data_IF_140943620840
#
_entry.id   IF_140943620840
#
_cell.length_a   1.000
_cell.length_b   1.000
_cell.length_c   1.000
_cell.angle_alpha   90.00
_cell.angle_beta   90.00
_cell.angle_gamma   90.00
#
_symmetry.space_group_name_H-M   'P 1'
#
loop_
_entity.id
_entity.type
_entity.pdbx_description
1 polymer ?
#
# COMPACT_ATOMS: atom_id res chain seq x y z
N UNK A 1 -11.97 3.17 5.89
CA UNK A 1 -13.03 3.60 6.00
C UNK A 1 -14.08 3.19 5.55
N UNK A 2 -15.41 2.73 5.44
CA UNK A 2 -16.20 2.06 4.15
C UNK A 2 -17.26 2.58 3.91
N UNK A 3 -18.46 2.71 3.23
CA UNK A 3 -19.36 2.85 2.73
C UNK A 3 -20.54 2.25 3.44
N UNK A 4 -21.42 2.69 2.78
CA UNK A 4 -23.04 1.90 3.49
C UNK A 4 -23.03 -0.08 2.86
N UNK A 5 -22.27 -0.12 1.83
CA UNK A 5 -22.40 -0.93 1.06
C UNK A 5 -20.93 -2.15 1.85
N UNK A 6 -19.95 -1.50 2.80
CA UNK A 6 -19.00 -2.08 3.28
C UNK A 6 -18.03 -2.11 2.10
N UNK A 7 -18.00 -1.53 1.38
CA UNK A 7 -16.67 -1.06 0.13
C UNK A 7 -15.44 0.10 0.75
N UNK A 8 -14.22 -0.59 0.99
CA UNK A 8 -13.67 0.61 1.64
C UNK A 8 -13.40 1.31 0.55
N UNK A 9 -13.42 2.65 1.09
CA UNK A 9 -13.22 4.26 0.84
C UNK A 9 -12.48 4.65 1.09
N UNK A 10 -11.96 4.56 2.12
CA UNK A 10 -10.57 5.41 2.69
C UNK A 10 -9.52 4.39 3.35
N UNK A 11 -8.16 4.22 2.76
CA UNK A 11 -7.15 4.02 3.63
C UNK A 11 -6.11 4.88 4.12
N UNK A 12 -5.53 4.71 5.72
CA UNK A 12 -4.39 5.17 6.33
C UNK A 12 -3.63 4.36 6.57
N UNK A 13 -2.53 4.92 6.25
CA UNK A 13 -1.09 3.79 7.04
C UNK A 13 -0.34 4.57 7.84
N UNK A 14 -0.11 3.95 9.24
CA UNK A 14 0.25 4.47 9.91
C UNK A 14 1.75 4.10 10.27
N UNK A 15 2.17 5.43 10.44
CA UNK A 15 4.16 5.21 10.81
C UNK A 15 4.49 4.26 8.95
N UNK A 16 3.57 3.25 7.88
CA UNK A 16 4.49 3.22 6.84
C UNK A 16 3.50 4.31 5.97
N UNK A 17 5.33 4.97 5.60
CA UNK A 17 5.15 5.49 4.06
C UNK A 17 5.12 4.86 2.85
N UNK A 18 3.94 4.32 2.19
CA UNK A 18 4.52 2.57 1.23
C UNK A 18 4.93 3.92 0.00
N UNK A 19 4.96 5.43 -0.51
CA UNK A 19 5.55 5.81 -1.60
C UNK A 19 7.06 5.99 -1.24
N UNK A 20 7.23 6.11 -0.31
CA UNK A 20 9.14 6.15 0.22
C UNK A 20 9.24 4.64 0.27
N UNK A 21 8.87 3.75 0.49
CA UNK A 21 9.31 2.09 0.91
C UNK A 21 9.52 1.71 -1.02
N UNK A 22 8.84 2.72 -1.96
CA UNK A 22 8.28 2.54 -3.56
C UNK A 22 9.69 2.95 -3.81
N UNK A 23 9.79 4.35 -3.56
CA UNK A 23 11.01 5.04 -4.05
C UNK A 23 12.39 4.73 -4.09
N UNK A 24 13.12 4.08 -2.78
CA UNK A 24 14.18 3.07 -2.35
C UNK A 24 13.82 1.95 -2.17
N UNK A 25 12.95 1.40 -3.42
CA UNK A 25 13.15 -0.32 -3.52
C UNK A 25 14.48 -0.97 -4.32
N UNK A 26 15.37 -0.21 -4.22
CA UNK A 26 16.58 -0.89 -4.60
C UNK A 26 17.44 -0.28 -4.36
N UNK A 27 17.25 0.50 -2.95
CA UNK A 27 18.47 1.34 -2.13
C UNK A 27 19.15 -0.05 -1.71
N UNK A 28 20.33 -0.21 -1.52
CA UNK A 28 20.94 -1.12 -0.97
C UNK A 28 20.97 -1.00 0.97
N UNK A 29 20.63 0.18 1.37
CA UNK A 29 20.45 0.57 2.72
C UNK A 29 18.41 0.06 3.16
N UNK A 30 17.78 0.13 2.24
CA UNK A 30 16.32 -0.05 2.58
C UNK A 30 16.33 -1.53 2.63
N UNK A 31 15.37 -1.74 4.00
CA UNK A 31 15.33 -3.11 3.80
C UNK A 31 14.00 -3.90 2.79
N UNK A 32 14.55 -4.47 1.49
CA UNK A 32 13.77 -5.58 0.50
C UNK A 32 12.35 -5.70 1.20
N UNK A 33 12.01 -6.74 2.66
CA UNK A 33 11.04 -7.37 2.66
C UNK A 33 9.64 -6.02 2.72
N UNK A 34 10.26 -4.72 3.35
CA UNK A 34 9.50 -3.72 3.69
C UNK A 34 8.83 -3.20 2.24
N UNK A 35 9.98 -2.71 1.62
CA UNK A 35 9.27 -2.58 -0.32
C UNK A 35 8.49 -3.58 -0.79
N UNK A 36 8.46 -4.68 -0.58
CA UNK A 36 8.04 -6.22 -1.20
C UNK A 36 6.43 -5.95 0.11
N UNK A 37 6.44 -5.23 0.71
CA UNK A 37 5.49 -5.59 1.69
C UNK A 37 4.79 -4.63 0.94
N UNK A 38 5.26 -3.56 1.17
CA UNK A 38 4.61 -1.85 0.57
C UNK A 38 3.79 -1.94 -1.09
N UNK A 39 5.07 -3.31 -1.79
CA UNK A 39 3.93 -3.33 -2.95
C UNK A 39 3.10 -4.26 -3.28
N UNK A 40 2.83 -5.05 -2.50
CA UNK A 40 1.68 -5.98 -1.92
C UNK A 40 0.69 -4.92 -1.53
N UNK A 41 0.49 -3.97 -0.72
CA UNK A 41 -0.59 -3.05 0.04
C UNK A 41 -0.97 -2.25 -1.28
N UNK A 42 -0.26 -1.23 -1.99
CA UNK A 42 -0.24 -0.46 -3.08
C UNK A 42 -1.21 -1.33 -4.01
N UNK A 43 -0.43 -2.18 -4.81
CA UNK A 43 -1.46 -3.14 -5.57
C UNK A 43 -3.00 -3.85 -4.92
N UNK A 44 -2.44 -4.37 -4.05
CA UNK A 44 -3.84 -4.68 -3.73
C UNK A 44 -5.02 -3.17 -3.27
N UNK A 45 -4.79 -2.25 -3.08
CA UNK A 45 -5.46 -1.04 -2.96
C UNK A 45 -6.30 -0.59 -4.24
N UNK A 46 -4.83 -0.56 -5.22
CA UNK A 46 -4.93 -0.56 -6.78
C UNK A 46 -6.38 -1.20 -7.50
N UNK A 47 -5.90 -2.31 -7.26
CA UNK A 47 -6.81 -3.97 -7.49
C UNK A 47 -8.38 -3.91 -7.16
N UNK A 48 -8.22 -3.75 -5.56
CA UNK A 48 -9.75 -3.47 -4.89
C UNK A 48 -10.29 -2.28 -5.77
N UNK A 49 -9.84 -1.26 -5.79
CA UNK A 49 -10.59 -0.09 -6.28
C UNK A 49 -10.99 -0.06 -7.78
N UNK A 50 -10.41 -1.44 -8.41
CA UNK A 50 -10.70 -1.79 -9.96
C UNK A 50 -11.91 -2.35 -10.00
N UNK A 51 -12.43 -3.07 -8.68
CA UNK A 51 -13.12 -4.36 -9.14
C UNK A 51 -14.24 -4.46 -8.17
N UNK A 52 -14.60 -3.26 -7.04
CA UNK A 52 -15.32 -3.49 -5.96
C UNK A 52 -15.53 -1.96 -5.98
#
# INVERSE_FOLDING_TARGET
>A
MTDDKGHLIVSVNYNTDIGDAWEYADAPEYPEHMTTLAYRYGLNYLVYSLTH
#
